data_IF_077141519869
#
_entry.id   IF_077141519869
#
_cell.length_a   1.000
_cell.length_b   1.000
_cell.length_c   1.000
_cell.angle_alpha   90.00
_cell.angle_beta   90.00
_cell.angle_gamma   90.00
#
_symmetry.space_group_name_H-M   'P 1'
#
loop_
_entity.id
_entity.type
_entity.pdbx_description
1 polymer ?
#
# COMPACT_ATOMS: atom_id res chain seq x y z
N UNK A 1 -5.45 13.48 -12.68
CA UNK A 1 -6.16 13.37 -11.67
C UNK A 1 -7.31 14.05 -11.25
N UNK A 2 -8.44 13.56 -10.87
CA UNK A 2 -9.80 14.03 -10.87
C UNK A 2 -9.95 14.81 -9.32
N UNK A 3 -10.65 15.60 -8.91
CA UNK A 3 -11.01 15.82 -7.32
C UNK A 3 -11.51 14.63 -7.02
N UNK A 4 -11.17 14.21 -5.50
CA UNK A 4 -11.85 13.42 -4.65
C UNK A 4 -12.26 13.49 -2.97
N UNK A 5 -13.36 13.14 -2.57
CA UNK A 5 -13.45 13.63 -1.35
C UNK A 5 -12.13 12.61 -0.39
N UNK A 6 -11.93 13.19 0.78
CA UNK A 6 -10.78 12.49 1.50
C UNK A 6 -11.71 12.17 2.96
N UNK A 7 -11.57 11.30 3.73
CA UNK A 7 -11.91 10.87 4.63
C UNK A 7 -11.17 9.98 5.79
N UNK A 8 -11.04 10.07 7.01
CA UNK A 8 -10.28 9.78 8.09
C UNK A 8 -11.05 8.62 8.80
N UNK A 9 -10.98 7.34 9.05
CA UNK A 9 -11.86 6.69 10.29
C UNK A 9 -10.90 5.91 11.01
N UNK A 10 -11.24 5.67 12.36
CA UNK A 10 -10.38 5.55 13.46
C UNK A 10 -10.54 3.94 14.23
N UNK A 11 -10.91 3.56 13.12
CA UNK A 11 -10.58 1.67 13.55
C UNK A 11 -10.85 0.76 12.17
N UNK A 12 -10.48 -0.36 12.07
CA UNK A 12 -10.70 -1.31 11.00
C UNK A 12 -11.89 -1.86 10.94
N UNK A 13 -12.95 -1.98 11.90
CA UNK A 13 -14.41 -2.07 11.56
C UNK A 13 -14.69 -1.16 10.85
N UNK A 14 -14.58 0.42 11.11
CA UNK A 14 -15.06 1.38 10.39
C UNK A 14 -14.49 1.49 9.26
N UNK A 15 -13.30 1.19 9.00
CA UNK A 15 -12.73 1.37 7.66
C UNK A 15 -13.29 0.25 6.43
N UNK A 16 -13.58 -1.02 7.10
CA UNK A 16 -13.93 -2.26 6.73
C UNK A 16 -15.41 -1.71 6.39
N UNK A 17 -16.35 -1.36 6.87
CA UNK A 17 -17.87 -0.63 7.05
C UNK A 17 -17.60 0.59 5.97
N UNK A 18 -16.53 1.35 5.49
CA UNK A 18 -16.28 2.81 4.95
C UNK A 18 -16.27 1.80 3.48
N UNK A 19 -15.75 0.56 3.56
CA UNK A 19 -15.33 0.62 2.08
C UNK A 19 -16.75 -0.06 0.93
N UNK A 20 -16.65 0.62 -0.50
CA UNK A 20 -17.67 0.94 -0.82
C UNK A 20 -17.00 0.98 -2.59
N UNK A 21 -17.93 0.65 -3.28
CA UNK A 21 -17.56 1.46 -5.05
C UNK A 21 -17.06 2.46 -4.96
N UNK A 22 -16.08 2.78 -5.73
CA UNK A 22 -15.41 4.30 -6.04
C UNK A 22 -14.67 4.64 -4.49
N UNK A 23 -14.96 4.13 -3.63
CA UNK A 23 -14.14 4.38 -2.54
C UNK A 23 -12.49 3.73 -2.79
N UNK A 24 -11.40 4.21 -2.01
CA UNK A 24 -10.21 3.14 -2.06
C UNK A 24 -9.52 3.98 -0.63
N UNK A 25 -8.93 2.81 -0.34
CA UNK A 25 -7.97 3.27 1.12
C UNK A 25 -6.60 3.42 0.76
N UNK A 26 -6.23 4.72 1.49
CA UNK A 26 -5.16 5.32 1.32
C UNK A 26 -4.43 5.17 2.56
N UNK A 27 -2.75 4.59 2.36
CA UNK A 27 -1.61 4.23 3.19
C UNK A 27 -0.61 5.33 2.75
N UNK A 28 0.60 4.93 2.38
CA UNK A 28 1.84 5.79 1.88
C UNK A 28 1.64 6.34 0.88
N UNK A 29 0.52 6.30 -0.07
CA UNK A 29 0.40 6.72 -1.07
C UNK A 29 1.17 6.20 -2.69
N UNK A 30 2.17 5.43 -2.18
CA UNK A 30 3.67 5.37 -3.41
C UNK A 30 3.25 4.93 -4.56
N UNK A 31 1.58 3.86 -4.58
CA UNK A 31 1.58 3.32 -5.83
C UNK A 31 0.41 3.81 -6.19
N UNK A 32 -0.76 4.16 -5.32
CA UNK A 32 -2.39 4.78 -5.47
C UNK A 32 -1.96 6.23 -6.09
N UNK A 33 -1.61 6.27 -5.63
CA UNK A 33 -1.05 8.24 -6.37
C UNK A 33 -0.52 8.36 -7.21
N UNK A 34 0.15 7.65 -7.76
CA UNK A 34 0.43 7.52 -8.59
C UNK A 34 -0.15 7.26 -10.25
N UNK A 35 -1.20 6.00 -9.74
CA UNK A 35 -2.30 5.56 -10.45
C UNK A 35 -3.16 6.61 -10.91
N UNK A 36 -3.46 7.18 -9.81
CA UNK A 36 -4.21 8.50 -9.88
C UNK A 36 -4.04 9.68 -10.57
N UNK A 37 -2.32 9.48 -10.76
CA UNK A 37 -1.73 11.00 -11.39
C UNK A 37 -2.23 10.52 -13.13
N UNK A 38 -2.17 9.14 -13.41
CA UNK A 38 -2.18 8.31 -14.08
C UNK A 38 -3.40 8.59 -15.12
N UNK A 39 -4.51 8.84 -14.05
CA UNK A 39 -5.64 8.38 -14.35
C UNK A 39 -6.35 6.79 -14.66
N UNK A 40 -5.49 5.99 -14.01
CA UNK A 40 -5.78 4.80 -13.96
C UNK A 40 -6.80 4.19 -13.06
N UNK A 41 -6.56 4.60 -12.05
CA UNK A 41 -7.70 4.74 -10.66
C UNK A 41 -7.75 5.95 -10.81
N UNK A 42 -9.44 5.59 -10.21
CA UNK A 42 -10.21 7.08 -10.46
C UNK A 42 -11.24 7.03 -9.00
N UNK A 43 -10.24 7.27 -7.50
CA UNK A 43 -11.65 7.19 -6.80
C UNK A 43 -12.12 8.18 -6.89
N UNK A 44 -13.84 8.07 -6.07
CA UNK A 44 -14.46 9.36 -5.40
C UNK A 44 -13.66 10.01 -4.11
N UNK A 45 -13.79 9.21 -3.56
CA UNK A 45 -13.01 8.97 -2.28
C UNK A 45 -11.89 8.31 -1.49
N UNK A 46 -11.12 8.84 -0.78
CA UNK A 46 -9.66 8.36 -0.33
C UNK A 46 -10.15 8.28 1.16
N UNK A 47 -9.78 7.11 1.42
CA UNK A 47 -10.51 6.51 3.28
C UNK A 47 -8.58 6.61 3.51
N UNK A 48 -8.54 7.23 4.75
CA UNK A 48 -6.87 7.56 5.59
C UNK A 48 -7.08 6.40 6.49
N UNK A 49 -6.16 5.58 6.55
CA UNK A 49 -6.01 4.30 7.50
C UNK A 49 -5.14 4.54 8.50
N UNK A 50 -4.70 5.42 8.30
CA UNK A 50 -3.21 6.11 9.80
C UNK A 50 -3.74 5.82 11.02
N UNK A 51 -5.23 6.15 11.46
CA UNK A 51 -5.63 6.22 12.92
C UNK A 51 -6.29 4.75 13.01
N UNK A 52 -6.37 3.65 12.04
CA UNK A 52 -7.20 2.68 11.84
C UNK A 52 -6.66 1.48 11.89
N UNK A 53 -5.51 1.61 11.76
CA UNK A 53 -4.37 0.32 11.76
C UNK A 53 -2.97 0.36 12.04
N UNK A 54 -2.58 -0.69 12.72
CA UNK A 54 -1.29 -1.02 12.97
C UNK A 54 -0.38 -0.73 12.79
N UNK A 55 0.87 0.24 12.96
CA UNK A 55 2.14 -0.01 12.57
C UNK A 55 3.18 -0.68 13.39
N UNK A 56 2.76 -1.35 14.43
CA UNK A 56 3.66 -2.08 15.20
C UNK A 56 4.31 -3.35 14.66
N UNK A 57 5.35 -3.89 14.96
CA UNK A 57 5.75 -4.98 14.89
C UNK A 57 6.18 -5.91 15.77
N UNK A 58 5.97 -7.02 16.35
CA UNK A 58 5.60 -8.07 17.46
C UNK A 58 6.23 -9.31 16.82
N UNK A 59 7.29 -10.01 17.93
CA UNK A 59 7.95 -10.96 17.64
C UNK A 59 7.75 -12.03 18.82
N UNK A 60 6.45 -12.98 18.89
CA UNK A 60 6.56 -13.94 20.00
C UNK A 60 5.89 -14.90 19.49
N UNK A 61 6.32 -16.47 20.52
CA UNK A 61 5.88 -17.47 20.17
C UNK A 61 6.04 -18.04 18.79
N UNK A 62 7.52 -17.67 18.62
CA UNK A 62 7.90 -17.58 16.61
C UNK A 62 7.61 -17.41 15.96
N UNK A 63 6.52 -16.47 15.85
CA UNK A 63 5.51 -15.66 15.44
C UNK A 63 6.02 -14.32 15.14
N UNK A 64 6.08 -14.05 13.95
CA UNK A 64 6.57 -12.31 13.43
C UNK A 64 5.09 -11.84 13.35
N UNK A 65 4.27 -10.48 14.15
CA UNK A 65 3.47 -9.87 13.30
C UNK A 65 3.76 -8.57 12.94
N UNK A 66 3.38 -7.75 11.56
CA UNK A 66 3.64 -7.00 11.44
C UNK A 66 2.07 -5.92 10.98
N UNK A 67 1.91 -4.63 11.49
CA UNK A 67 1.00 -4.34 11.74
C UNK A 67 0.75 -3.33 9.92
N UNK A 68 -0.23 -3.63 9.37
CA UNK A 68 -0.55 -3.42 7.86
C UNK A 68 0.17 -1.60 7.38
N UNK A 69 0.15 -0.86 8.17
CA UNK A 69 1.05 0.30 8.11
C UNK A 69 2.51 0.53 9.03
N UNK A 70 2.69 -0.63 9.07
CA UNK A 70 4.17 -0.17 9.46
C UNK A 70 5.10 -0.04 8.10
N UNK A 71 6.01 0.90 8.04
CA UNK A 71 6.35 1.14 6.72
C UNK A 71 7.58 0.24 6.61
N UNK A 72 7.98 0.31 5.12
CA UNK A 72 9.16 -0.49 4.75
C UNK A 72 10.07 -0.53 5.39
N UNK A 73 10.57 0.75 5.64
CA UNK A 73 11.91 0.94 6.15
C UNK A 73 12.11 0.58 7.87
N UNK A 74 10.78 0.58 8.90
CA UNK A 74 10.64 0.17 9.82
C UNK A 74 11.16 -1.24 9.77
N UNK A 75 10.18 -2.01 8.93
CA UNK A 75 10.23 -3.39 9.02
C UNK A 75 11.83 -4.19 8.50
N UNK A 76 12.17 -3.17 7.54
CA UNK A 76 14.09 -3.31 7.00
C UNK A 76 14.69 -3.51 8.05
N UNK A 77 14.44 -2.77 9.04
CA UNK A 77 15.41 -1.98 10.71
C UNK A 77 14.85 -2.65 11.37
N UNK A 78 14.25 -3.58 11.58
CA UNK A 78 14.00 -4.26 12.88
C UNK A 78 14.62 -5.36 12.98
N UNK A 79 14.96 -5.46 14.59
CA UNK A 79 16.02 -6.26 14.87
C UNK A 79 15.54 -7.52 15.16
N UNK A 80 14.36 -8.01 15.37
CA UNK A 80 13.91 -9.15 15.38
C UNK A 80 13.72 -9.77 13.58
N UNK A 81 13.46 -9.00 12.83
CA UNK A 81 13.52 -9.03 11.83
C UNK A 81 14.57 -9.49 11.19
N UNK A 82 15.39 -8.36 11.38
CA UNK A 82 17.35 -8.68 10.94
C UNK A 82 17.53 -10.07 11.06
N UNK A 83 17.42 -10.62 12.64
CA UNK A 83 18.05 -11.55 13.23
C UNK A 83 17.35 -12.41 13.12
N UNK A 84 16.08 -12.50 12.77
CA UNK A 84 15.17 -14.29 12.81
C UNK A 84 14.43 -14.18 11.52
N UNK A 85 14.45 -13.04 10.82
CA UNK A 85 13.60 -13.07 9.28
C UNK A 85 14.65 -12.28 7.89
N UNK A 86 15.91 -12.50 7.76
CA UNK A 86 17.05 -11.88 7.17
C UNK A 86 16.35 -11.69 5.86
N UNK A 87 15.89 -12.35 5.36
CA UNK A 87 15.48 -12.17 3.70
C UNK A 87 14.27 -11.20 3.67
N UNK A 88 13.33 -11.23 4.55
CA UNK A 88 12.34 -10.00 4.41
C UNK A 88 13.33 -8.26 4.61
N UNK A 89 14.13 -8.40 5.50
CA UNK A 89 15.06 -7.31 5.57
C UNK A 89 15.35 -7.14 4.03
N UNK A 90 16.41 -7.94 3.77
CA UNK A 90 17.09 -7.96 2.24
C UNK A 90 16.06 -7.67 1.04
N UNK A 91 15.21 -8.57 1.20
CA UNK A 91 14.24 -8.13 0.38
C UNK A 91 13.44 -6.80 0.26
N UNK A 92 12.87 -6.00 1.32
CA UNK A 92 12.94 -4.58 1.34
C UNK A 92 13.51 -3.78 1.28
N UNK A 93 14.93 -3.87 1.27
CA UNK A 93 16.36 -3.01 1.20
C UNK A 93 16.84 -3.02 -0.31
N UNK A 94 16.26 -3.95 -1.17
CA UNK A 94 16.51 -4.42 -2.41
C UNK A 94 15.95 -3.58 -3.44
N UNK A 95 14.48 -3.28 -2.86
CA UNK A 95 13.00 -2.33 -3.62
C UNK A 95 13.14 -0.97 -3.52
N UNK A 96 13.36 -0.02 -4.45
CA UNK A 96 12.93 1.16 -4.60
C UNK A 96 13.86 1.82 -3.72
N UNK A 97 13.75 3.36 -3.48
CA UNK A 97 14.45 4.06 -2.46
C UNK A 97 14.54 4.42 -1.24
N UNK A 98 15.49 4.98 -0.47
CA UNK A 98 14.85 5.27 1.04
C UNK A 98 13.60 6.19 1.33
N UNK A 99 13.56 7.08 0.33
CA UNK A 99 12.13 7.85 0.69
C UNK A 99 10.84 7.23 0.07
N UNK A 100 11.11 6.48 -1.09
CA UNK A 100 9.84 5.43 -0.91
C UNK A 100 9.38 4.79 0.17
N UNK A 101 10.05 3.99 0.53
CA UNK A 101 10.23 2.95 2.19
C UNK A 101 10.11 3.39 3.07
N UNK A 102 10.35 4.60 3.58
CA UNK A 102 10.04 5.84 4.41
C UNK A 102 8.78 5.69 4.37
N UNK A 103 7.86 5.91 3.66
CA UNK A 103 6.30 6.07 2.99
C UNK A 103 5.45 5.00 2.69
N UNK A 104 6.10 4.39 1.82
CA UNK A 104 5.59 2.80 1.52
C UNK A 104 5.03 1.70 3.03
N UNK A 105 3.66 1.30 2.97
CA UNK A 105 3.78 0.58 4.01
C UNK A 105 3.12 -1.18 3.90
N UNK A 106 3.56 -1.91 4.98
CA UNK A 106 3.72 -3.56 4.56
C UNK A 106 2.26 -3.37 3.51
N UNK A 107 1.10 -3.53 4.34
CA UNK A 107 0.09 -3.87 2.91
C UNK A 107 0.03 -2.97 2.07
N UNK A 108 0.27 -1.77 1.98
CA UNK A 108 0.48 -0.90 0.18
C UNK A 108 1.61 -1.65 -0.88
N UNK A 109 2.62 -1.89 0.33
CA UNK A 109 3.50 -2.50 -0.74
C UNK A 109 3.05 -4.10 -1.18
N UNK A 110 2.17 -5.13 -0.10
CA UNK A 110 1.42 -6.49 -1.18
C UNK A 110 0.55 -5.91 -1.91
N UNK A 111 0.02 -4.85 -2.48
CA UNK A 111 -0.93 -4.20 -3.20
C UNK A 111 -0.69 -3.66 -3.89
N UNK A 112 0.23 -3.52 -4.37
CA UNK A 112 1.35 -2.27 -5.54
C UNK A 112 1.29 -2.99 -6.82
N UNK A 113 0.56 -1.93 -7.65
CA UNK A 113 0.15 -2.84 -9.08
C UNK A 113 1.19 -2.81 -10.06
N UNK A 114 1.00 -3.81 -10.88
CA UNK A 114 1.93 -4.20 -12.09
C UNK A 114 2.80 -3.00 -12.81
N UNK A 115 3.96 -2.88 -12.84
CA UNK A 115 4.76 -2.44 -13.83
C UNK A 115 4.88 -2.31 -15.29
N UNK A 116 3.90 -2.98 -15.96
CA UNK A 116 3.63 -3.33 -17.64
C UNK A 116 3.68 -2.01 -18.32
N UNK A 117 4.11 -1.74 -18.94
CA UNK A 117 3.99 -0.30 -19.66
C UNK A 117 2.35 -0.02 -20.29
N UNK A 118 2.10 -1.32 -20.56
CA UNK A 118 0.78 -1.34 -21.58
C UNK A 118 0.01 -1.35 -20.48
N UNK A 119 -0.44 -1.75 -19.44
CA UNK A 119 -1.20 -1.15 -18.18
C UNK A 119 -1.16 0.51 -17.66
N UNK A 120 0.13 1.02 -17.59
CA UNK A 120 0.08 2.56 -17.09
C UNK A 120 0.02 3.28 -18.18
N UNK A 121 -0.46 2.84 -19.85
CA UNK A 121 -0.42 3.70 -21.00
C UNK A 121 -2.19 3.14 -21.28
N UNK A 122 -2.72 4.39 -20.88
CA UNK A 122 -4.00 4.17 -20.92
C UNK A 122 -4.63 4.29 -22.32
N UNK A 123 -3.85 4.59 -23.89
CA UNK A 123 -4.30 4.82 -25.05
C UNK A 123 -4.15 3.10 -25.66
N UNK A 124 -3.09 2.50 -24.79
CA UNK A 124 -3.24 0.55 -25.43
C UNK A 124 -4.17 -0.30 -24.79
N UNK A 125 -4.46 -1.08 -25.72
CA UNK A 125 -5.23 -2.43 -25.06
C UNK A 125 -4.57 -2.91 -23.66
N UNK A 126 -5.50 -3.21 -22.97
CA UNK A 126 -5.35 -3.76 -21.51
C UNK A 126 -6.22 -4.33 -21.14
N UNK A 127 -6.42 -6.11 -20.96
CA UNK A 127 -7.69 -6.61 -20.48
C UNK A 127 -7.25 -6.52 -18.54
N UNK A 128 -5.91 -6.32 -18.28
CA UNK A 128 -5.99 -5.91 -16.64
C UNK A 128 -6.08 -4.81 -16.32
N UNK A 129 -6.86 -3.69 -17.12
CA UNK A 129 -7.78 -2.43 -17.19
C UNK A 129 -9.12 -2.64 -17.27
N UNK A 130 -9.21 -2.79 -18.40
CA UNK A 130 -10.40 -3.24 -19.01
C UNK A 130 -10.75 -4.51 -19.78
N UNK A 131 -11.10 -5.46 -18.86
CA UNK A 131 -11.26 -6.85 -19.71
C UNK A 131 -12.52 -6.64 -20.67
N UNK A 132 -12.00 -7.14 -21.87
CA UNK A 132 -12.60 -7.55 -23.52
C UNK A 132 -13.10 -5.94 -23.90
N UNK A 133 -11.83 -5.34 -23.80
CA UNK A 133 -11.54 -4.22 -24.57
C UNK A 133 -10.88 -3.66 -25.63
#
# INVERSE_FOLDING_TARGET
MRPFNFEKVNSAAEASASKSAGKQFIAGGTNLVDLMKKNIVQPETLIDIHSALSDSIKYQNNVLSIGALTSNAKVALDKDVIEKFPLISKAILAGASPQIRNMASSAGNLLQRTRCPYFYDTTTPCNKRAPNN
#
